data_IF_839493241067
#
_entry.id   IF_839493241067
#
_cell.length_a   1.000
_cell.length_b   1.000
_cell.length_c   1.000
_cell.angle_alpha   90.00
_cell.angle_beta   90.00
_cell.angle_gamma   90.00
#
_symmetry.space_group_name_H-M   'P 1'
#
loop_
_entity.id
_entity.type
_entity.pdbx_description
1 polymer ?
#
# COMPACT_ATOMS: atom_id res chain seq x y z
N UNK A 1 47.23 24.38 -8.02
CA UNK A 1 45.91 24.45 -8.28
C UNK A 1 45.36 23.29 -9.37
N UNK A 2 45.06 22.25 -8.85
CA UNK A 2 44.65 20.81 -9.46
C UNK A 2 43.77 20.96 -10.28
N UNK A 3 43.38 20.33 -11.91
CA UNK A 3 42.51 20.80 -12.83
C UNK A 3 42.33 19.08 -12.75
N UNK A 4 40.63 18.82 -11.82
CA UNK A 4 39.99 17.65 -12.06
C UNK A 4 39.75 16.47 -13.64
N UNK A 5 40.76 16.20 -14.02
CA UNK A 5 40.55 15.49 -15.31
C UNK A 5 40.02 14.01 -14.85
N UNK A 6 38.70 13.59 -14.67
CA UNK A 6 38.46 12.43 -14.80
C UNK A 6 38.17 11.86 -16.25
N UNK A 7 39.26 10.68 -16.13
CA UNK A 7 39.65 9.79 -16.97
C UNK A 7 38.17 9.05 -17.63
N UNK A 8 37.62 9.67 -18.84
CA UNK A 8 37.16 8.83 -19.09
C UNK A 8 37.50 7.51 -19.62
N UNK A 9 36.85 6.23 -19.60
CA UNK A 9 36.53 5.00 -20.56
C UNK A 9 35.96 5.34 -21.70
N UNK A 10 37.19 4.60 -22.80
CA UNK A 10 36.86 4.25 -23.75
C UNK A 10 35.56 3.54 -23.84
N UNK A 11 34.26 3.53 -25.03
CA UNK A 11 33.36 2.74 -25.18
C UNK A 11 34.40 1.50 -26.16
N UNK A 12 33.49 0.10 -25.58
CA UNK A 12 34.07 -1.17 -26.27
C UNK A 12 33.98 -1.15 -27.75
N UNK A 13 35.38 -2.01 -28.41
CA UNK A 13 35.35 -1.79 -29.70
C UNK A 13 36.89 -1.51 -30.03
N UNK A 14 37.57 -0.80 -29.91
CA UNK A 14 38.83 -0.37 -30.12
C UNK A 14 40.14 -0.84 -29.54
N UNK A 15 40.87 -1.62 -30.25
CA UNK A 15 42.38 -1.81 -29.16
C UNK A 15 42.80 -0.50 -29.07
N UNK A 16 43.03 0.24 -28.30
CA UNK A 16 43.75 1.16 -28.12
C UNK A 16 44.57 0.67 -26.74
N UNK A 17 45.94 0.83 -27.62
CA UNK A 17 46.97 0.47 -25.88
C UNK A 17 46.52 1.21 -25.07
N UNK A 18 46.48 0.49 -23.94
CA UNK A 18 46.73 1.50 -22.56
C UNK A 18 47.94 1.42 -22.20
N UNK A 19 48.46 3.09 -21.97
CA UNK A 19 49.97 2.95 -21.42
C UNK A 19 50.41 2.25 -20.02
N UNK A 20 51.36 1.23 -20.65
CA UNK A 20 52.40 0.79 -19.85
C UNK A 20 53.55 1.38 -18.86
N UNK A 21 52.90 1.15 -17.46
CA UNK A 21 53.68 1.79 -16.30
C UNK A 21 54.63 0.43 -16.17
N UNK A 22 56.00 1.12 -15.54
CA UNK A 22 56.99 0.03 -16.29
C UNK A 22 56.80 -0.34 -14.69
N UNK A 23 57.81 -1.27 -13.94
CA UNK A 23 57.57 -1.68 -12.65
C UNK A 23 56.74 -2.18 -11.92
N UNK A 24 55.60 -3.24 -12.22
CA UNK A 24 55.77 -4.22 -10.74
C UNK A 24 54.78 -5.29 -11.96
N UNK A 25 55.53 -6.30 -11.74
CA UNK A 25 54.82 -7.44 -12.78
C UNK A 25 53.65 -7.90 -11.96
N UNK A 26 52.78 -7.47 -11.68
CA UNK A 26 51.39 -8.38 -10.86
C UNK A 26 50.78 -8.84 -12.19
N UNK A 27 50.33 -10.66 -11.75
CA UNK A 27 49.94 -11.27 -12.69
C UNK A 27 48.51 -10.71 -13.31
N UNK A 28 47.87 -10.70 -14.35
CA UNK A 28 46.91 -10.15 -15.02
C UNK A 28 46.06 -10.81 -14.29
N UNK A 29 45.43 -9.99 -13.54
CA UNK A 29 44.02 -10.41 -12.45
C UNK A 29 43.02 -10.62 -13.59
N UNK A 30 42.58 -11.72 -13.93
CA UNK A 30 41.72 -11.91 -15.34
C UNK A 30 40.24 -11.15 -14.76
N UNK A 31 39.49 -10.87 -15.67
CA UNK A 31 38.55 -10.13 -15.23
C UNK A 31 37.30 -10.60 -15.08
N UNK A 32 37.87 -12.39 -14.40
CA UNK A 32 36.70 -12.80 -13.55
C UNK A 32 36.99 -12.51 -12.05
N UNK A 33 38.05 -12.01 -11.44
CA UNK A 33 38.52 -12.09 -10.16
C UNK A 33 38.02 -10.87 -9.81
N UNK A 34 37.58 -9.76 -10.93
CA UNK A 34 37.13 -8.12 -10.78
C UNK A 34 35.73 -8.83 -10.24
N UNK A 35 34.84 -10.01 -11.58
CA UNK A 35 33.14 -9.48 -11.73
C UNK A 35 32.77 -10.67 -10.08
N UNK A 36 33.93 -11.26 -9.64
CA UNK A 36 33.96 -12.36 -8.80
C UNK A 36 33.27 -11.33 -6.99
N UNK A 37 34.16 -10.34 -7.11
CA UNK A 37 34.03 -9.28 -6.18
C UNK A 37 32.86 -8.71 -6.59
N UNK A 38 32.22 -8.82 -6.96
CA UNK A 38 31.19 -7.56 -7.16
C UNK A 38 29.51 -8.95 -6.38
N UNK A 39 30.30 -10.30 -6.49
CA UNK A 39 29.11 -11.30 -6.76
C UNK A 39 29.05 -11.84 -5.48
N UNK A 40 28.69 -11.23 -4.24
CA UNK A 40 29.03 -12.46 -2.71
C UNK A 40 28.08 -11.91 -1.73
N UNK A 41 26.90 -10.55 -2.37
CA UNK A 41 25.99 -10.16 -1.35
C UNK A 41 25.44 -11.39 -1.15
N UNK A 42 25.46 -12.21 -0.55
CA UNK A 42 24.68 -13.90 -0.23
C UNK A 42 23.18 -13.13 0.19
N UNK A 43 21.84 -13.45 -0.62
CA UNK A 43 20.71 -13.38 -0.35
C UNK A 43 20.47 -13.20 0.86
N UNK A 44 20.69 -15.08 1.38
CA UNK A 44 20.21 -15.48 2.89
C UNK A 44 20.50 -14.16 3.83
N UNK A 45 21.59 -13.42 3.88
CA UNK A 45 22.35 -12.43 4.91
C UNK A 45 20.82 -11.09 5.13
N UNK A 46 20.53 -10.95 3.79
CA UNK A 46 19.95 -10.04 4.04
C UNK A 46 18.48 -10.60 4.33
N UNK A 47 17.70 -11.62 4.30
CA UNK A 47 16.00 -11.99 4.43
C UNK A 47 16.55 -11.94 6.35
N UNK A 48 17.88 -12.61 6.86
CA UNK A 48 18.36 -12.48 8.54
C UNK A 48 17.83 -11.34 8.81
N UNK A 49 18.71 -10.16 8.12
CA UNK A 49 18.45 -8.90 8.72
C UNK A 49 16.94 -8.66 9.23
N UNK A 50 15.97 -8.93 7.63
CA UNK A 50 14.55 -8.53 7.79
C UNK A 50 13.89 -9.36 8.79
N UNK A 51 14.31 -10.84 9.45
CA UNK A 51 14.51 -11.35 10.24
C UNK A 51 14.48 -11.17 11.62
N UNK A 52 15.75 -10.50 11.97
CA UNK A 52 16.09 -9.79 13.24
C UNK A 52 15.36 -8.52 13.67
N UNK A 53 15.07 -7.53 12.63
CA UNK A 53 14.35 -6.82 12.88
C UNK A 53 12.80 -6.94 13.30
N UNK A 54 12.30 -7.73 12.33
CA UNK A 54 11.24 -8.30 13.06
C UNK A 54 10.74 -8.88 14.20
N UNK A 55 11.22 -9.85 14.21
CA UNK A 55 11.89 -10.56 15.91
C UNK A 55 12.00 -9.70 16.79
N UNK A 56 12.91 -8.14 16.48
CA UNK A 56 12.78 -7.22 17.18
C UNK A 56 11.75 -6.23 17.79
N UNK A 57 11.16 -6.38 16.59
CA UNK A 57 10.13 -5.22 16.91
C UNK A 57 9.27 -6.17 17.57
N UNK A 58 8.31 -7.34 17.16
CA UNK A 58 7.66 -8.34 18.34
C UNK A 58 8.11 -8.70 19.80
N UNK A 59 9.27 -8.77 19.69
CA UNK A 59 10.18 -8.83 21.37
C UNK A 59 9.85 -7.16 21.84
N UNK A 60 9.51 -6.47 21.73
CA UNK A 60 10.03 -4.89 22.14
C UNK A 60 7.98 -4.71 22.40
N UNK A 61 7.33 -5.24 21.21
CA UNK A 61 5.75 -5.05 21.24
C UNK A 61 5.62 -5.93 22.94
N UNK A 62 5.70 -7.27 22.67
CA UNK A 62 5.10 -8.22 23.76
C UNK A 62 6.05 -7.98 25.01
N UNK A 63 7.75 -7.71 24.78
CA UNK A 63 8.33 -7.54 26.04
C UNK A 63 7.57 -6.13 26.69
N UNK A 64 7.55 -5.21 26.01
CA UNK A 64 6.69 -4.18 26.58
C UNK A 64 5.22 -4.09 27.23
N UNK A 65 4.31 -4.58 26.63
CA UNK A 65 3.14 -5.35 27.38
C UNK A 65 3.67 -6.06 28.72
N UNK A 66 4.27 -7.39 28.66
CA UNK A 66 4.69 -8.23 29.34
C UNK A 66 5.25 -7.24 30.51
N UNK A 67 6.13 -6.40 30.68
CA UNK A 67 6.59 -5.43 31.41
C UNK A 67 5.65 -4.53 32.18
N UNK A 68 4.54 -3.93 31.28
CA UNK A 68 4.03 -3.39 31.30
C UNK A 68 2.71 -4.40 32.77
N UNK A 69 2.80 -5.59 32.35
CA UNK A 69 1.88 -6.08 33.01
C UNK A 69 2.19 -6.52 34.26
N UNK A 70 3.58 -6.68 35.11
CA UNK A 70 4.52 -6.74 35.95
C UNK A 70 4.62 -5.60 36.74
N UNK A 71 4.60 -4.50 35.79
CA UNK A 71 4.93 -3.31 37.12
C UNK A 71 3.69 -2.72 37.31
N UNK A 72 2.59 -2.44 36.76
CA UNK A 72 0.82 -2.10 36.86
C UNK A 72 0.53 -2.55 38.24
N UNK A 73 0.04 -1.57 38.78
CA UNK A 73 -1.01 -2.53 39.96
C UNK A 73 -2.16 -2.93 40.07
N UNK A 74 -2.34 -4.43 39.97
CA UNK A 74 -3.67 -5.44 39.94
C UNK A 74 -4.75 -4.76 41.02
N UNK A 75 -5.83 -4.02 40.44
CA UNK A 75 -6.82 -4.04 41.26
C UNK A 75 -7.71 -4.13 40.32
N UNK A 76 -8.65 -5.24 40.16
CA UNK A 76 -9.76 -5.41 39.55
C UNK A 76 -10.53 -5.22 40.08
N UNK A 77 -11.50 -4.21 39.42
CA UNK A 77 -13.13 -3.93 39.82
C UNK A 77 -14.19 -4.01 38.91
N UNK A 78 -15.52 -4.43 39.20
CA UNK A 78 -16.39 -4.78 38.84
C UNK A 78 -17.06 -3.46 37.84
N UNK A 79 -16.69 -2.29 38.53
CA UNK A 79 -16.56 -1.01 37.48
C UNK A 79 -15.72 -0.58 36.58
N UNK A 80 -14.74 -1.46 36.78
CA UNK A 80 -13.11 -0.96 35.52
C UNK A 80 -13.72 -2.30 34.53
N UNK A 81 -14.33 -3.33 34.89
CA UNK A 81 -14.14 -4.44 33.71
C UNK A 81 -15.72 -4.16 33.23
N UNK A 82 -16.78 -3.41 33.15
CA UNK A 82 -17.99 -3.04 32.57
C UNK A 82 -17.68 -2.37 31.40
N UNK A 83 -18.62 -2.33 30.14
CA UNK A 83 -18.16 -1.86 28.93
C UNK A 83 -18.64 -0.18 29.15
N UNK A 84 -17.92 0.53 28.53
CA UNK A 84 -18.33 1.89 28.66
C UNK A 84 -19.09 2.16 27.93
N UNK A 85 -20.17 2.87 28.74
CA UNK A 85 -21.09 3.70 27.92
C UNK A 85 -21.80 4.92 28.70
N UNK A 86 -20.68 5.75 28.74
CA UNK A 86 -21.11 7.14 29.05
C UNK A 86 -21.15 7.35 30.63
N UNK A 87 -21.04 6.23 31.43
CA UNK A 87 -21.14 6.19 32.97
C UNK A 87 -22.83 5.57 33.32
N UNK A 88 -23.52 4.86 32.35
CA UNK A 88 -24.87 3.84 32.32
C UNK A 88 -24.43 2.67 32.31
N UNK A 89 -25.33 1.77 32.91
CA UNK A 89 -25.01 0.55 32.58
C UNK A 89 -25.10 0.50 31.03
N UNK A 90 -24.84 -1.09 30.69
CA UNK A 90 -24.87 -0.93 28.65
C UNK A 90 -26.41 -2.10 29.19
N UNK A 91 -27.33 -1.65 28.79
CA UNK A 91 -28.70 -2.34 28.21
C UNK A 91 -28.51 -3.26 26.83
N UNK A 92 -29.49 -3.87 26.50
CA UNK A 92 -29.84 -4.85 25.28
C UNK A 92 -28.01 -5.36 24.87
N UNK A 93 -28.38 -5.79 23.41
CA UNK A 93 -27.59 -6.78 22.86
C UNK A 93 -26.89 -5.74 22.10
N UNK A 94 -25.51 -6.12 21.82
CA UNK A 94 -24.59 -4.95 20.59
C UNK A 94 -24.75 -5.56 19.48
N UNK A 95 -25.35 -6.57 19.19
CA UNK A 95 -25.61 -7.36 17.69
C UNK A 95 -26.53 -6.17 16.56
N UNK A 96 -26.16 -5.31 16.31
CA UNK A 96 -27.12 -5.41 14.78
C UNK A 96 -26.31 -5.22 13.47
N UNK A 97 -26.87 -5.39 12.32
CA UNK A 97 -26.37 -5.37 11.20
C UNK A 97 -25.84 -4.02 10.65
N UNK A 98 -24.57 -4.38 10.63
CA UNK A 98 -23.53 -2.81 10.18
C UNK A 98 -24.11 -2.99 8.95
N UNK A 99 -23.40 -1.78 8.42
CA UNK A 99 -23.85 -1.20 7.16
C UNK A 99 -23.13 -1.98 6.10
N UNK A 100 -23.38 -2.40 5.03
CA UNK A 100 -22.62 -3.53 4.04
C UNK A 100 -22.11 -2.60 3.17
N UNK A 101 -22.14 -1.33 3.30
CA UNK A 101 -20.87 0.03 2.39
C UNK A 101 -19.49 -0.43 3.23
N UNK A 102 -19.27 -1.00 4.30
CA UNK A 102 -17.64 -1.68 4.82
C UNK A 102 -17.26 -2.23 3.47
N UNK A 103 -18.40 -3.45 3.45
CA UNK A 103 -18.03 -4.76 2.57
C UNK A 103 -17.48 -3.89 1.02
N UNK A 104 -18.46 -3.44 0.52
CA UNK A 104 -18.17 -3.25 -0.68
C UNK A 104 -16.65 -1.97 -0.80
N UNK A 105 -16.72 -1.08 -0.09
CA UNK A 105 -15.39 -0.67 -0.15
C UNK A 105 -13.85 -1.68 0.25
N UNK A 106 -14.05 -2.67 1.24
CA UNK A 106 -13.40 -3.99 1.47
C UNK A 106 -13.01 -4.83 0.30
N UNK A 107 -14.15 -4.94 -0.49
CA UNK A 107 -14.19 -6.15 -1.68
C UNK A 107 -13.33 -4.75 -2.95
N UNK A 108 -13.63 -3.56 -3.26
CA UNK A 108 -12.99 -3.31 -3.99
C UNK A 108 -11.76 -3.01 -3.81
N UNK A 109 -10.95 -2.51 -2.51
CA UNK A 109 -9.61 -2.35 -2.34
C UNK A 109 -9.11 -3.87 -2.08
N UNK A 110 -9.93 -4.97 -2.62
CA UNK A 110 -8.77 -6.50 -2.90
C UNK A 110 -8.98 -6.57 -4.16
N UNK A 111 -9.57 -5.85 -5.08
CA UNK A 111 -9.80 -5.99 -6.14
C UNK A 111 -8.48 -5.05 -6.93
N UNK A 112 -8.45 -3.99 -6.54
CA UNK A 112 -7.10 -3.24 -6.83
C UNK A 112 -5.74 -3.54 -6.53
N UNK A 113 -5.41 -4.31 -5.25
CA UNK A 113 -4.47 -4.80 -4.78
C UNK A 113 -3.91 -6.12 -5.61
N UNK A 114 -5.26 -6.88 -5.82
CA UNK A 114 -4.97 -7.97 -6.85
C UNK A 114 -4.17 -7.37 -8.42
N UNK A 115 -4.99 -6.26 -8.90
CA UNK A 115 -4.50 -5.34 -9.78
C UNK A 115 -2.93 -4.83 -9.81
N UNK A 116 -2.51 -4.26 -8.73
CA UNK A 116 -1.05 -4.14 -8.15
C UNK A 116 -0.08 -5.56 -8.13
N UNK A 117 -0.62 -6.09 -7.90
CA UNK A 117 -0.07 -7.38 -8.10
C UNK A 117 0.46 -8.13 -9.51
N UNK A 118 -0.62 -7.99 -9.78
CA UNK A 118 -0.45 -8.72 -11.48
C UNK A 118 0.91 -7.38 -12.41
N UNK A 119 0.69 -6.05 -11.87
CA UNK A 119 1.27 -4.97 -12.69
C UNK A 119 2.58 -4.75 -12.62
N UNK A 120 3.28 -5.44 -11.04
CA UNK A 120 4.40 -5.46 -10.30
C UNK A 120 5.49 -6.01 -11.15
N UNK A 121 5.15 -7.56 -11.60
CA UNK A 121 6.11 -8.20 -12.63
C UNK A 121 6.68 -7.83 -14.08
N UNK A 122 5.25 -7.38 -14.65
CA UNK A 122 5.31 -6.32 -15.80
C UNK A 122 6.27 -5.47 -15.76
N UNK A 123 5.82 -4.31 -14.98
CA UNK A 123 6.93 -2.93 -14.35
C UNK A 123 8.02 -3.32 -14.32
N UNK A 124 8.42 -5.02 -13.42
CA UNK A 124 9.75 -5.42 -13.43
C UNK A 124 10.63 -5.16 -14.69
N UNK A 125 10.14 -6.26 -15.51
CA UNK A 125 10.57 -6.33 -17.10
C UNK A 125 10.52 -5.49 -18.24
N UNK A 126 9.62 -3.87 -17.78
CA UNK A 126 9.71 -3.34 -19.13
C UNK A 126 10.57 -2.87 -19.82
N UNK A 127 11.69 -2.53 -19.01
CA UNK A 127 12.86 -2.24 -19.74
C UNK A 127 12.86 -3.66 -20.81
N UNK A 128 13.25 -4.73 -20.72
CA UNK A 128 13.50 -5.95 -21.27
C UNK A 128 12.23 -5.43 -22.40
N UNK A 129 11.37 -5.70 -22.63
CA UNK A 129 9.97 -5.16 -23.31
C UNK A 129 10.42 -3.96 -24.39
N UNK A 130 11.09 -3.15 -24.19
CA UNK A 130 11.15 -1.84 -24.92
C UNK A 130 12.66 -2.23 -25.71
N UNK A 131 13.71 -3.21 -25.47
CA UNK A 131 14.53 -3.64 -26.08
C UNK A 131 14.73 -4.76 -26.94
N UNK A 132 13.41 -5.55 -26.61
CA UNK A 132 12.57 -6.22 -27.73
C UNK A 132 12.02 -5.54 -28.95
N UNK A 133 11.66 -4.33 -28.72
CA UNK A 133 10.59 -3.38 -29.76
C UNK A 133 9.31 -3.90 -29.44
N UNK A 134 9.16 -4.35 -28.23
CA UNK A 134 7.81 -4.72 -27.67
C UNK A 134 7.10 -3.78 -26.62
N UNK A 135 7.80 -3.06 -26.51
CA UNK A 135 7.52 -2.06 -25.46
C UNK A 135 6.14 -1.06 -25.58
N UNK A 136 5.60 -1.03 -26.71
CA UNK A 136 4.42 0.12 -26.89
C UNK A 136 3.22 -1.13 -27.01
N UNK A 137 3.72 -2.13 -27.06
CA UNK A 137 2.20 -3.79 -26.84
C UNK A 137 2.39 -3.42 -25.16
N UNK A 138 3.03 -4.02 -24.82
CA UNK A 138 3.38 -3.75 -23.66
C UNK A 138 2.72 -2.96 -22.26
N UNK A 139 2.99 -2.17 -23.07
CA UNK A 139 2.52 -0.81 -22.24
C UNK A 139 0.78 -0.30 -22.41
N UNK A 140 0.06 -0.37 -23.77
CA UNK A 140 -0.96 -0.69 -24.19
C UNK A 140 -1.83 -2.05 -23.57
N UNK A 141 -1.12 -3.03 -23.57
CA UNK A 141 -1.80 -4.09 -22.77
C UNK A 141 -1.79 -3.65 -20.98
N UNK A 142 -1.29 -3.12 -20.31
CA UNK A 142 -1.35 -2.82 -18.96
C UNK A 142 -2.20 -1.45 -18.71
N UNK A 143 -2.12 -0.51 -20.09
CA UNK A 143 -3.30 0.69 -20.08
C UNK A 143 -5.03 -0.06 -20.18
N UNK A 144 -4.86 -1.07 -20.64
CA UNK A 144 -6.01 -1.59 -21.46
C UNK A 144 -6.55 -2.52 -20.02
N UNK A 145 -5.63 -3.14 -19.36
CA UNK A 145 -6.13 -3.88 -18.04
C UNK A 145 -6.16 -2.67 -16.52
N UNK A 146 -5.74 -1.73 -16.49
CA UNK A 146 -5.97 -0.45 -15.64
C UNK A 146 -7.21 0.15 -16.18
N UNK A 147 -7.19 0.25 -17.92
CA UNK A 147 -8.59 0.99 -17.66
C UNK A 147 -9.56 -0.25 -17.75
N UNK A 148 -9.84 -0.94 -17.71
CA UNK A 148 -10.69 -1.76 -17.32
C UNK A 148 -11.42 -1.94 -16.04
N UNK A 149 -10.40 -1.60 -15.12
CA UNK A 149 -10.53 -1.78 -13.59
C UNK A 149 -11.02 -0.24 -13.60
N UNK A 150 -10.63 0.95 -14.03
CA UNK A 150 -10.86 2.05 -13.69
C UNK A 150 -11.84 2.37 -14.05
N UNK A 151 -13.04 1.68 -15.04
CA UNK A 151 -14.59 1.78 -15.73
C UNK A 151 -15.40 1.54 -14.58
N UNK A 152 -14.67 -0.01 -13.95
CA UNK A 152 -15.48 -0.54 -13.17
C UNK A 152 -15.59 0.44 -11.89
N UNK A 153 -14.32 1.16 -11.42
CA UNK A 153 -14.41 1.95 -9.95
C UNK A 153 -15.28 2.98 -10.49
N UNK A 154 -15.22 3.49 -11.56
CA UNK A 154 -15.92 4.74 -12.23
C UNK A 154 -17.63 4.20 -11.89
N UNK A 155 -17.90 3.26 -12.76
CA UNK A 155 -19.24 2.74 -12.57
C UNK A 155 -19.64 2.52 -10.96
N UNK A 156 -19.03 2.18 -10.42
CA UNK A 156 -19.20 1.83 -8.80
C UNK A 156 -19.24 3.31 -8.11
N UNK A 157 -18.27 4.57 -8.85
CA UNK A 157 -18.63 5.72 -7.93
C UNK A 157 -19.99 6.48 -8.57
N UNK A 158 -20.07 6.45 -9.83
CA UNK A 158 -21.20 6.87 -10.52
C UNK A 158 -22.73 6.47 -9.67
N UNK A 159 -22.47 5.26 -9.35
CA UNK A 159 -23.91 4.73 -8.23
C UNK A 159 -23.77 4.77 -7.10
N UNK A 160 -23.01 5.69 -6.69
CA UNK A 160 -23.08 6.63 -5.09
C UNK A 160 -22.47 5.24 -4.52
N UNK A 161 -21.87 4.02 -4.51
CA UNK A 161 -21.90 3.04 -3.75
C UNK A 161 -20.58 3.35 -2.62
N UNK A 162 -19.97 4.26 -2.55
CA UNK A 162 -18.71 4.65 -2.60
C UNK A 162 -19.14 5.75 -1.28
N UNK A 163 -20.37 6.54 -1.66
CA UNK A 163 -20.64 7.44 -0.75
C UNK A 163 -21.18 7.34 0.68
N UNK A 164 -20.50 8.00 1.53
CA UNK A 164 -20.54 7.45 3.06
C UNK A 164 -22.71 7.74 3.44
N UNK A 165 -23.15 9.05 2.93
CA UNK A 165 -24.42 9.72 2.86
C UNK A 165 -25.46 9.25 1.66
N UNK A 166 -25.71 8.29 1.55
CA UNK A 166 -26.69 8.12 0.27
C UNK A 166 -28.03 8.65 1.10
N UNK A 167 -28.96 9.80 0.65
CA UNK A 167 -30.39 9.77 0.33
C UNK A 167 -31.09 10.43 1.51
N UNK A 168 -30.90 9.99 2.54
CA UNK A 168 -31.70 10.56 3.86
C UNK A 168 -32.24 11.68 3.76
N UNK A 169 -31.33 12.70 3.44
CA UNK A 169 -31.76 14.31 3.68
C UNK A 169 -32.61 14.40 2.03
N UNK A 170 -32.23 13.73 0.59
CA UNK A 170 -33.13 14.33 0.16
C UNK A 170 -34.63 13.93 -0.17
N UNK A 171 -34.96 12.45 0.00
CA UNK A 171 -35.95 12.28 0.53
C UNK A 171 -37.18 12.88 1.42
N UNK A 172 -36.06 13.22 2.45
CA UNK A 172 -36.66 13.53 3.94
C UNK A 172 -36.72 15.13 3.54
N UNK A 173 -36.23 15.91 3.09
CA UNK A 173 -36.18 16.98 1.96
C UNK A 173 -37.82 17.75 1.16
N UNK A 174 -37.60 16.75 0.36
CA UNK A 174 -38.74 16.38 -0.69
C UNK A 174 -40.25 15.95 0.44
N UNK A 175 -40.38 15.18 1.60
CA UNK A 175 -41.31 15.00 2.35
C UNK A 175 -41.49 16.30 3.09
N UNK A 176 -40.32 17.07 3.47
CA UNK A 176 -40.71 18.36 4.17
C UNK A 176 -41.09 19.32 3.61
N UNK A 177 -40.85 19.63 2.22
CA UNK A 177 -41.57 20.38 1.04
C UNK A 177 -42.76 20.20 1.23
N UNK A 178 -43.13 18.94 0.75
CA UNK A 178 -44.23 18.67 0.38
C UNK A 178 -45.53 18.57 1.36
N UNK A 179 -45.20 18.43 2.65
CA UNK A 179 -45.82 18.82 3.81
C UNK A 179 -45.98 20.28 4.48
N UNK A 180 -44.74 21.25 3.71
CA UNK A 180 -45.36 22.43 3.92
C UNK A 180 -45.81 22.81 3.04
N UNK A 181 -46.44 22.57 1.90
CA UNK A 181 -46.70 23.14 0.76
C UNK A 181 -48.20 22.64 0.75
N UNK A 182 -48.48 21.90 1.74
CA UNK A 182 -50.37 21.92 1.72
C UNK A 182 -50.08 22.24 2.29
N UNK A 183 -51.91 23.12 1.79
CA UNK A 183 -52.61 23.74 2.52
C UNK A 183 -53.05 23.99 4.07
N UNK A 184 -53.49 24.37 5.03
CA UNK A 184 -54.05 23.86 5.99
C UNK A 184 -55.00 23.45 6.21
N UNK A 185 -55.49 22.09 6.81
CA UNK A 185 -56.31 21.90 7.12
C UNK A 185 -57.45 22.88 7.53
N UNK A 186 -58.68 23.14 6.97
CA UNK A 186 -59.67 23.72 7.82
C UNK A 186 -59.95 23.10 8.61
N UNK A 187 -59.81 23.68 9.76
CA UNK A 187 -60.36 23.11 11.32
C UNK A 187 -61.95 23.69 11.14
N UNK A 188 -62.79 22.34 10.90
CA UNK A 188 -64.03 22.59 10.92
C UNK A 188 -64.30 22.36 12.41
N UNK A 189 -64.67 23.85 12.93
CA UNK A 189 -65.12 23.57 14.14
C UNK A 189 -66.00 23.24 14.69
N UNK A 190 -66.29 23.17 16.06
CA UNK A 190 -67.32 22.19 16.38
C UNK A 190 -67.28 22.83 17.87
#
# INVERSE_FOLDING_TARGET
MGGNRRSECPPPGRPGRCGRLPHLDLPPLSHRLCAAISRGRTVPFQFANVLIFSATAVLFVFGSLVAGRFLRPDAPNREKSMIYECGEKPIGQAWFNFNPRFYLIALVFVIFEVEIAFMFPVAAVYKSFIERGEGLLAFFEIALFVGILAVGLAYVWAMGDLEWVKGLKQDVLAQLREKQAAPPAEKKAA
#
